data_IF_473106570690
#
_entry.id   IF_473106570690
#
_cell.length_a   1.000
_cell.length_b   1.000
_cell.length_c   1.000
_cell.angle_alpha   90.00
_cell.angle_beta   90.00
_cell.angle_gamma   90.00
#
_symmetry.space_group_name_H-M   'P 1'
#
loop_
_entity.id
_entity.type
_entity.pdbx_description
1 polymer ?
#
# COMPACT_ATOMS: atom_id res chain seq x y z
N UNK A 1 46.01 -29.40 -0.63
CA UNK A 1 44.51 -28.94 0.10
C UNK A 1 44.11 -27.98 -0.04
N UNK A 2 43.39 -27.48 -0.35
CA UNK A 2 42.77 -25.86 -0.68
C UNK A 2 41.23 -26.02 -0.17
N UNK A 3 40.94 -25.65 0.50
CA UNK A 3 40.14 -25.02 1.44
C UNK A 3 39.32 -23.78 0.96
N UNK A 4 37.91 -23.59 0.00
CA UNK A 4 37.38 -22.60 -0.58
C UNK A 4 37.17 -21.95 0.58
N UNK A 5 37.01 -20.30 1.00
CA UNK A 5 35.87 -19.64 1.67
C UNK A 5 35.59 -18.53 0.66
N UNK A 6 34.63 -19.06 -0.03
CA UNK A 6 33.58 -18.20 -0.59
C UNK A 6 32.14 -17.82 0.22
N UNK A 7 32.25 -16.37 0.32
CA UNK A 7 31.26 -15.47 0.31
C UNK A 7 29.94 -15.70 1.05
N UNK A 8 29.37 -15.10 1.83
CA UNK A 8 28.32 -14.89 2.49
C UNK A 8 28.59 -13.65 3.44
N UNK A 9 28.80 -12.57 2.52
CA UNK A 9 28.46 -11.25 3.34
C UNK A 9 28.11 -10.66 1.90
N UNK A 10 27.08 -9.53 2.45
CA UNK A 10 26.46 -9.21 0.93
C UNK A 10 25.32 -9.27 0.65
N UNK A 11 23.99 -9.74 1.52
CA UNK A 11 22.81 -9.97 1.22
C UNK A 11 21.63 -9.15 2.09
N UNK A 12 22.34 -8.87 3.13
CA UNK A 12 21.16 -8.06 4.49
C UNK A 12 21.31 -6.23 4.62
N UNK A 13 21.21 -5.84 3.23
CA UNK A 13 21.33 -3.85 3.25
C UNK A 13 20.67 -3.56 2.26
N UNK A 14 19.51 -4.17 2.15
CA UNK A 14 18.56 -3.47 1.13
C UNK A 14 17.51 -3.75 1.53
N UNK A 15 16.68 -4.27 2.36
CA UNK A 15 15.31 -4.05 2.83
C UNK A 15 15.16 -3.89 4.19
N UNK A 16 15.61 -2.41 4.48
CA UNK A 16 15.35 -1.38 5.48
C UNK A 16 14.32 0.00 4.83
N UNK A 17 14.75 -0.05 3.56
CA UNK A 17 14.24 1.46 2.80
C UNK A 17 12.58 1.75 2.60
N UNK A 18 12.07 0.93 2.53
CA UNK A 18 10.57 1.42 1.93
C UNK A 18 9.30 0.70 3.06
N UNK A 19 9.38 1.89 4.30
CA UNK A 19 8.03 1.66 5.28
C UNK A 19 7.17 2.72 4.43
N UNK A 20 6.32 2.21 3.36
CA UNK A 20 5.49 2.90 3.06
C UNK A 20 4.51 2.58 4.22
N UNK A 21 4.26 3.57 4.97
CA UNK A 21 3.26 3.61 5.51
C UNK A 21 1.62 3.44 5.01
N UNK A 22 1.46 2.64 4.41
CA UNK A 22 -0.37 1.67 4.57
C UNK A 22 -0.93 2.30 6.13
N UNK A 23 -1.17 3.90 5.97
CA UNK A 23 -2.52 4.29 6.51
C UNK A 23 -3.45 3.26 6.70
N UNK A 24 -3.42 2.33 7.41
CA UNK A 24 -4.15 1.06 7.86
C UNK A 24 -5.12 1.56 9.21
N UNK A 25 -5.76 2.90 8.63
CA UNK A 25 -6.54 3.20 10.08
C UNK A 25 -7.89 1.96 10.12
N UNK A 26 -7.22 0.87 10.42
CA UNK A 26 -8.51 -0.22 11.20
C UNK A 26 -9.00 0.85 12.62
N UNK A 27 -10.05 1.62 12.05
CA UNK A 27 -10.99 1.83 12.67
C UNK A 27 -11.54 0.89 13.22
N UNK A 28 -11.13 -0.10 14.42
CA UNK A 28 -12.16 -0.82 15.28
C UNK A 28 -12.21 -0.09 16.52
N UNK A 29 -13.70 -0.62 16.82
CA UNK A 29 -14.70 0.14 17.36
C UNK A 29 -14.01 0.56 18.93
N UNK A 30 -14.01 1.95 19.25
CA UNK A 30 -13.95 2.01 20.96
C UNK A 30 -13.20 1.87 21.71
N UNK A 31 -12.24 0.92 21.69
CA UNK A 31 -10.72 0.49 22.60
C UNK A 31 -9.79 1.88 22.13
N UNK A 32 -9.62 2.80 22.64
CA UNK A 32 -8.79 3.71 22.63
C UNK A 32 -7.48 2.57 23.54
N UNK A 33 -6.85 1.52 23.05
CA UNK A 33 -6.21 0.85 23.73
C UNK A 33 -4.58 1.23 24.11
N UNK A 34 -3.94 2.91 23.68
CA UNK A 34 -2.93 3.61 24.39
C UNK A 34 -4.62 4.87 25.38
N UNK A 35 -3.62 4.02 26.86
CA UNK A 35 -4.02 5.14 27.61
C UNK A 35 -3.52 6.71 27.01
N UNK A 36 -4.84 7.71 27.21
CA UNK A 36 -4.36 9.38 26.99
C UNK A 36 -2.92 9.39 28.13
N UNK A 37 -1.94 9.11 27.41
CA UNK A 37 -0.53 9.21 28.19
C UNK A 37 -0.02 10.83 28.05
N UNK A 38 -0.52 11.45 29.06
CA UNK A 38 0.14 12.36 29.27
C UNK A 38 1.03 12.99 28.26
N UNK A 39 0.95 14.20 27.48
CA UNK A 39 1.35 14.76 26.49
C UNK A 39 2.78 15.05 27.16
N UNK A 40 2.88 15.34 28.36
CA UNK A 40 4.28 16.00 29.23
C UNK A 40 5.41 14.91 28.87
N UNK A 41 5.50 13.75 28.73
CA UNK A 41 6.37 13.07 28.07
C UNK A 41 7.20 13.30 26.82
N UNK A 42 6.47 14.22 26.49
CA UNK A 42 7.18 14.64 25.01
C UNK A 42 8.68 15.59 25.11
N UNK A 43 9.72 14.87 25.42
CA UNK A 43 10.83 16.17 25.55
C UNK A 43 10.86 17.13 24.32
N UNK A 44 11.14 18.13 24.91
CA UNK A 44 11.22 19.57 23.62
C UNK A 44 11.81 18.69 22.70
N UNK A 45 10.55 19.11 21.27
CA UNK A 45 10.75 18.75 19.90
C UNK A 45 12.44 18.91 19.29
N UNK A 46 13.56 17.53 19.00
CA UNK A 46 14.71 18.16 18.44
C UNK A 46 14.95 19.72 17.77
N UNK A 47 13.94 20.13 17.36
CA UNK A 47 14.51 20.48 15.90
C UNK A 47 13.72 22.33 16.64
N UNK A 48 13.51 22.39 18.05
CA UNK A 48 13.44 23.12 18.83
C UNK A 48 14.31 23.65 19.41
N UNK A 49 15.43 22.96 19.78
CA UNK A 49 16.55 22.54 20.72
C UNK A 49 17.51 23.95 20.13
N UNK A 50 18.39 25.07 21.08
CA UNK A 50 19.32 25.60 20.49
C UNK A 50 20.23 24.80 19.93
N UNK A 51 20.85 23.67 20.24
CA UNK A 51 21.57 22.86 19.49
C UNK A 51 21.55 23.10 17.68
N UNK A 52 19.69 22.48 17.81
CA UNK A 52 19.44 22.19 16.08
C UNK A 52 19.83 23.64 15.35
N UNK A 53 19.29 24.67 15.89
CA UNK A 53 19.20 26.04 15.49
C UNK A 53 20.76 26.32 15.12
N UNK A 54 21.40 26.18 15.78
CA UNK A 54 23.18 26.24 15.74
C UNK A 54 23.52 25.56 14.21
N UNK A 55 23.27 24.40 14.35
CA UNK A 55 23.62 23.41 13.78
C UNK A 55 22.63 23.35 12.07
N UNK A 56 21.67 23.95 12.05
CA UNK A 56 20.89 24.11 10.95
C UNK A 56 21.38 25.19 10.17
N UNK A 57 21.56 26.24 10.60
CA UNK A 57 22.94 27.47 9.71
C UNK A 57 23.63 27.09 9.36
N UNK A 58 24.25 25.76 9.64
CA UNK A 58 25.95 25.57 9.06
C UNK A 58 25.63 23.77 7.73
N UNK A 59 24.25 23.41 8.34
CA UNK A 59 23.86 22.38 7.32
C UNK A 59 23.20 23.17 6.07
N UNK A 60 22.42 23.98 6.24
CA UNK A 60 21.60 24.24 4.86
C UNK A 60 22.94 25.57 4.16
N UNK A 61 22.89 24.57 3.07
CA UNK A 61 23.76 24.97 1.94
C UNK A 61 22.94 25.88 1.01
N UNK A 62 24.07 26.42 0.04
CA UNK A 62 23.77 27.70 -0.60
C UNK A 62 22.30 27.17 -1.82
N UNK A 63 22.18 26.09 -2.09
CA UNK A 63 21.59 25.35 -2.97
C UNK A 63 20.60 24.54 -3.02
N UNK A 64 19.21 24.55 -3.44
CA UNK A 64 18.13 23.42 -3.22
C UNK A 64 19.04 22.26 -4.39
N UNK A 65 19.10 21.13 -3.32
CA UNK A 65 19.37 20.09 -3.74
C UNK A 65 18.93 19.51 -5.45
N UNK A 66 17.05 20.08 -5.43
CA UNK A 66 16.83 19.51 -6.43
C UNK A 66 16.43 20.43 -7.74
N UNK A 67 16.49 21.67 -7.29
CA UNK A 67 16.12 22.55 -8.21
C UNK A 67 17.20 23.68 -9.02
N UNK A 68 18.18 23.88 -7.72
CA UNK A 68 19.37 24.36 -8.24
C UNK A 68 18.65 25.99 -7.16
N UNK A 69 17.49 25.96 -7.22
CA UNK A 69 17.07 27.73 -6.73
C UNK A 69 17.92 27.80 -5.30
N UNK A 70 18.21 29.01 -5.00
CA UNK A 70 18.87 29.68 -4.02
C UNK A 70 17.47 30.26 -2.69
N UNK A 71 16.30 30.31 -3.69
CA UNK A 71 15.37 30.95 -2.19
C UNK A 71 14.65 30.20 -1.33
N UNK A 72 14.49 31.14 -0.17
CA UNK A 72 13.89 29.78 1.18
C UNK A 72 14.33 28.64 0.98
N UNK A 73 15.30 28.72 1.70
CA UNK A 73 16.10 27.35 1.52
C UNK A 73 15.93 27.02 2.98
N UNK A 74 15.83 25.19 3.36
CA UNK A 74 15.50 24.62 4.02
C UNK A 74 16.25 23.29 4.40
N UNK A 75 16.23 22.85 5.38
CA UNK A 75 17.10 21.45 6.48
C UNK A 75 16.02 20.47 6.07
N UNK A 76 16.37 19.24 5.17
CA UNK A 76 15.62 18.32 5.11
C UNK A 76 15.88 16.92 5.48
N UNK A 77 15.48 16.20 6.32
CA UNK A 77 16.04 14.82 6.70
C UNK A 77 15.26 13.85 5.66
N UNK A 78 16.46 13.16 5.26
CA UNK A 78 16.03 11.87 4.53
C UNK A 78 15.20 10.92 5.44
N UNK A 79 15.38 10.75 6.35
CA UNK A 79 15.21 9.59 7.63
C UNK A 79 13.95 10.86 7.86
N UNK A 80 12.69 9.71 8.15
CA UNK A 80 11.94 10.69 8.60
C UNK A 80 11.60 10.04 10.24
N UNK A 81 11.58 11.21 11.41
CA UNK A 81 11.52 10.25 12.67
C UNK A 81 10.17 9.76 12.55
N UNK A 82 10.22 8.68 13.66
CA UNK A 82 8.79 7.69 13.67
C UNK A 82 7.93 8.57 14.44
N UNK A 83 6.78 8.83 14.44
CA UNK A 83 5.89 9.24 15.03
C UNK A 83 5.66 8.39 16.71
N UNK A 84 5.49 9.21 17.51
CA UNK A 84 5.08 8.15 18.76
C UNK A 84 4.02 6.82 18.62
N UNK A 85 3.34 7.21 17.83
CA UNK A 85 2.16 5.87 17.42
C UNK A 85 3.30 4.89 16.90
N UNK A 86 4.01 5.12 15.96
CA UNK A 86 4.70 4.43 15.29
C UNK A 86 5.91 3.76 16.28
N UNK A 87 6.38 4.15 17.18
CA UNK A 87 7.62 4.05 17.55
C UNK A 87 6.22 2.93 19.29
N UNK A 88 6.09 3.09 19.66
CA UNK A 88 5.03 2.88 20.59
C UNK A 88 4.16 1.47 20.09
N UNK A 89 3.71 1.13 18.78
CA UNK A 89 3.06 0.12 18.14
C UNK A 89 4.10 -0.77 17.90
N UNK A 90 5.65 -0.14 17.48
CA UNK A 90 6.83 -0.98 17.21
C UNK A 90 7.17 -1.87 18.49
N UNK A 91 7.52 -0.91 19.55
CA UNK A 91 7.90 -1.58 21.20
C UNK A 91 7.26 -2.65 21.72
N UNK A 92 5.48 -1.96 21.65
CA UNK A 92 4.14 -2.57 22.10
C UNK A 92 4.02 -4.04 21.17
N UNK A 93 4.44 -4.41 20.26
CA UNK A 93 4.66 -5.87 19.56
C UNK A 93 5.99 -6.56 19.38
N UNK A 94 6.90 -6.03 19.72
CA UNK A 94 8.27 -6.40 19.93
C UNK A 94 8.21 -7.18 21.82
N UNK A 95 8.22 -6.52 22.73
CA UNK A 95 7.32 -6.51 24.00
C UNK A 95 6.22 -8.01 23.82
N UNK A 96 5.00 -8.00 23.46
CA UNK A 96 4.20 -8.48 23.09
C UNK A 96 5.28 -10.18 22.56
N UNK A 97 5.54 -10.16 21.46
CA UNK A 97 6.13 -11.40 21.31
C UNK A 97 7.07 -12.18 22.08
N UNK A 98 7.88 -10.97 22.70
CA UNK A 98 9.03 -11.85 23.67
C UNK A 98 8.53 -12.40 24.80
N UNK A 99 7.17 -11.87 25.41
CA UNK A 99 6.29 -12.31 26.17
C UNK A 99 5.71 -13.89 26.09
N UNK A 100 4.98 -13.44 25.10
CA UNK A 100 4.83 -14.86 23.96
C UNK A 100 5.84 -15.97 24.06
N UNK A 101 6.79 -15.65 23.66
CA UNK A 101 7.95 -16.72 23.23
C UNK A 101 8.13 -16.79 25.17
N UNK A 102 8.47 -16.38 26.10
CA UNK A 102 8.86 -16.66 27.07
C UNK A 102 7.34 -17.15 28.31
N UNK A 103 5.94 -17.59 27.58
CA UNK A 103 5.49 -18.06 27.96
C UNK A 103 4.24 -17.40 29.08
N UNK A 104 4.72 -16.15 29.41
CA UNK A 104 4.05 -14.99 30.45
C UNK A 104 3.55 -14.58 29.70
N UNK A 105 2.36 -14.92 28.61
CA UNK A 105 0.94 -14.40 28.30
C UNK A 105 -0.06 -14.88 29.08
N UNK A 106 -0.91 -14.62 29.15
CA UNK A 106 -2.58 -15.18 29.89
C UNK A 106 -3.10 -15.78 28.58
N UNK A 107 -3.14 -16.71 27.64
CA UNK A 107 -3.18 -17.13 26.74
C UNK A 107 -4.76 -17.37 26.81
N UNK A 108 -5.36 -17.87 28.07
CA UNK A 108 -6.42 -17.98 28.61
C UNK A 108 -7.36 -17.45 28.32
N UNK A 109 -7.35 -16.09 28.21
CA UNK A 109 -7.91 -14.42 27.83
C UNK A 109 -8.17 -14.35 26.04
N UNK A 110 -7.68 -15.56 25.32
CA UNK A 110 -8.14 -15.54 24.33
C UNK A 110 -9.34 -16.43 23.98
N UNK A 111 -10.06 -15.27 23.67
CA UNK A 111 -11.58 -15.70 23.09
C UNK A 111 -11.75 -15.94 21.72
N UNK A 112 -11.87 -17.94 21.90
CA UNK A 112 -12.39 -18.53 20.15
C UNK A 112 -13.82 -18.09 20.02
N UNK A 113 -14.32 -17.11 18.98
CA UNK A 113 -15.40 -16.47 18.42
C UNK A 113 -15.82 -17.41 17.04
N UNK A 114 -16.36 -17.80 16.35
CA UNK A 114 -16.87 -17.86 15.27
C UNK A 114 -17.50 -16.57 14.16
N UNK A 115 -16.73 -16.79 13.19
CA UNK A 115 -17.38 -15.78 12.75
C UNK A 115 -17.68 -16.36 10.92
N UNK A 116 -19.00 -16.21 10.68
CA UNK A 116 -19.44 -16.06 9.05
C UNK A 116 -18.69 -15.54 8.05
N UNK A 117 -18.33 -16.60 7.09
CA UNK A 117 -17.26 -16.32 6.14
C UNK A 117 -17.99 -16.65 4.69
N UNK A 118 -17.62 -16.18 3.12
CA UNK A 118 -17.47 -16.70 2.58
C UNK A 118 -17.19 -18.50 1.90
N UNK A 119 -17.96 -18.84 1.59
CA UNK A 119 -17.67 -20.83 1.69
C UNK A 119 -16.64 -21.06 0.32
N UNK A 120 -16.28 -20.13 -0.44
CA UNK A 120 -15.15 -20.21 -1.91
C UNK A 120 -14.56 -19.78 -1.35
N UNK A 121 -14.51 -18.71 -0.71
CA UNK A 121 -12.75 -17.72 -0.68
C UNK A 121 -12.61 -17.08 0.84
N UNK A 122 -13.06 -17.97 1.79
CA UNK A 122 -13.12 -17.41 3.24
C UNK A 122 -13.16 -16.17 3.99
N UNK A 123 -13.25 -15.19 2.83
CA UNK A 123 -13.70 -13.30 3.47
C UNK A 123 -14.69 -13.58 4.05
N UNK A 124 -14.62 -12.83 5.49
CA UNK A 124 -15.48 -12.29 6.09
C UNK A 124 -16.27 -11.12 6.26
N UNK A 125 -16.01 -11.03 4.65
CA UNK A 125 -17.21 -9.64 4.42
C UNK A 125 -17.72 -10.35 3.47
N UNK A 126 -19.01 -10.80 4.06
CA UNK A 126 -20.26 -11.14 3.20
C UNK A 126 -21.52 -10.17 2.95
N UNK A 127 -22.07 -9.63 2.44
CA UNK A 127 -23.37 -9.28 1.83
C UNK A 127 -24.84 -10.17 2.71
N UNK A 128 -25.56 -9.77 3.59
CA UNK A 128 -26.83 -10.49 3.29
C UNK A 128 -27.59 -9.49 2.23
N UNK A 129 -28.15 -10.50 1.83
CA UNK A 129 -29.24 -9.87 0.17
C UNK A 129 -31.00 -10.02 1.52
N UNK A 130 -31.69 -9.02 1.24
CA UNK A 130 -33.01 -9.10 2.42
C UNK A 130 -33.77 -9.59 1.27
N UNK A 131 -33.91 -9.55 0.08
CA UNK A 131 -35.16 -9.91 -1.10
C UNK A 131 -34.84 -11.22 -1.79
N UNK A 132 -33.08 -11.25 -1.98
CA UNK A 132 -33.20 -12.08 -2.97
C UNK A 132 -32.22 -13.59 -2.71
N UNK A 133 -32.38 -14.86 -3.07
CA UNK A 133 -31.47 -15.85 -2.98
C UNK A 133 -30.96 -16.15 -4.00
N UNK A 134 -29.67 -16.57 -3.49
CA UNK A 134 -29.30 -17.21 -2.37
C UNK A 134 -29.19 -16.15 -1.12
N UNK A 135 -29.14 -16.08 0.41
CA UNK A 135 -29.47 -15.22 1.13
C UNK A 135 -27.82 -14.42 0.91
N UNK A 136 -26.76 -14.75 0.51
CA UNK A 136 -25.83 -14.28 0.91
C UNK A 136 -24.94 -14.12 -0.58
N UNK A 137 -24.24 -12.89 -0.57
CA UNK A 137 -23.53 -12.45 -1.79
C UNK A 137 -22.11 -12.18 -1.21
N UNK A 138 -20.85 -12.89 -1.29
CA UNK A 138 -19.20 -11.93 -1.59
C UNK A 138 -19.16 -11.39 -2.48
N UNK A 139 -18.72 -9.89 -1.69
CA UNK A 139 -18.30 -8.75 -2.42
C UNK A 139 -16.77 -8.99 -3.22
N UNK A 140 -16.12 -9.88 -2.62
CA UNK A 140 -14.56 -10.41 -3.29
C UNK A 140 -15.00 -11.00 -4.21
N UNK A 141 -15.30 -12.79 -4.61
CA UNK A 141 -15.55 -13.55 -5.29
C UNK A 141 -16.97 -13.52 -6.22
N UNK A 142 -17.74 -12.78 -5.91
CA UNK A 142 -19.27 -12.50 -6.24
C UNK A 142 -20.09 -13.23 -5.97
N UNK A 143 -19.84 -14.89 -5.43
CA UNK A 143 -20.42 -15.85 -5.30
C UNK A 143 -21.54 -15.81 -4.53
N UNK A 144 -22.57 -16.39 -4.83
CA UNK A 144 -23.85 -16.27 -3.88
C UNK A 144 -24.24 -17.89 -3.35
N UNK A 145 -24.56 -17.59 -2.08
CA UNK A 145 -24.69 -18.63 -1.36
C UNK A 145 -25.81 -18.37 -0.57
N UNK A 146 -26.23 -19.71 0.30
CA UNK A 146 -27.33 -19.34 1.27
C UNK A 146 -26.84 -19.22 3.00
N UNK A 147 -26.07 -20.17 2.98
CA UNK A 147 -24.98 -20.99 4.19
C UNK A 147 -23.89 -20.28 4.37
N UNK A 148 -23.75 -19.10 5.48
CA UNK A 148 -22.20 -18.79 5.12
C UNK A 148 -21.59 -20.47 5.94
N UNK A 149 -20.26 -20.48 5.46
CA UNK A 149 -19.58 -21.29 6.10
C UNK A 149 -19.03 -20.28 7.32
N UNK A 150 -18.69 -21.41 8.68
CA UNK A 150 -18.19 -20.50 9.77
C UNK A 150 -16.60 -20.84 9.97
N UNK A 151 -16.13 -19.70 10.71
CA UNK A 151 -14.14 -19.78 10.75
C UNK A 151 -14.52 -19.25 11.94
N UNK A 152 -13.09 -20.24 12.65
CA UNK A 152 -12.69 -19.81 14.05
C UNK A 152 -11.84 -18.22 13.97
N UNK A 153 -12.10 -17.43 14.93
CA UNK A 153 -11.30 -16.13 15.18
C UNK A 153 -11.06 -16.26 16.70
N UNK A 154 -9.56 -16.14 16.48
CA UNK A 154 -9.17 -15.72 18.07
C UNK A 154 -8.79 -14.54 18.25
N UNK A 155 -9.75 -13.89 19.39
CA UNK A 155 -9.52 -12.37 19.83
C UNK A 155 -8.24 -12.35 20.54
N UNK A 156 -7.42 -11.82 20.23
CA UNK A 156 -5.87 -11.43 21.06
C UNK A 156 -6.18 -10.07 21.89
N UNK A 157 -7.33 -9.49 21.22
CA UNK A 157 -7.06 -7.92 22.22
C UNK A 157 -7.20 -8.07 24.01
N UNK A 158 -8.12 -8.92 24.43
CA UNK A 158 -7.82 -8.96 25.54
C UNK A 158 -6.21 -9.31 26.23
N UNK A 159 -5.51 -10.09 25.90
CA UNK A 159 -4.14 -10.45 25.95
C UNK A 159 -3.57 -9.17 25.42
N UNK A 160 -3.66 -8.12 24.96
CA UNK A 160 -3.00 -7.09 24.08
C UNK A 160 -3.35 -6.04 25.55
N UNK A 161 -4.61 -5.81 25.43
CA UNK A 161 -5.02 -4.97 26.45
C UNK A 161 -3.99 -5.33 27.88
N UNK A 162 -4.15 -6.79 28.17
CA UNK A 162 -2.96 -7.08 29.64
C UNK A 162 -1.79 -6.72 29.45
N UNK A 163 -1.05 -6.67 28.02
CA UNK A 163 0.03 -6.20 28.05
C UNK A 163 0.33 -4.59 28.05
N UNK A 164 -0.24 -4.12 27.48
CA UNK A 164 -0.48 -2.57 27.43
C UNK A 164 -0.86 -1.96 29.13
N UNK A 165 -1.71 -2.41 29.49
CA UNK A 165 -1.93 -2.52 31.04
C UNK A 165 -0.83 -2.72 32.43
N UNK A 166 -0.73 -4.41 32.39
CA UNK A 166 0.69 -4.75 33.66
C UNK A 166 1.95 -4.38 33.00
N UNK A 167 2.91 -3.93 31.50
CA UNK A 167 3.77 -3.33 31.03
C UNK A 167 4.21 -2.27 30.66
N UNK A 168 3.28 -1.68 30.69
CA UNK A 168 2.93 0.21 31.06
C UNK A 168 4.17 1.04 31.36
N UNK A 169 4.95 0.61 32.45
CA UNK A 169 6.36 1.14 32.46
C UNK A 169 7.42 0.48 31.81
N UNK A 170 7.24 -0.48 31.58
CA UNK A 170 8.64 -1.46 30.48
C UNK A 170 8.25 -0.77 29.17
N UNK A 171 7.38 -0.33 28.44
CA UNK A 171 6.59 -0.20 27.29
C UNK A 171 7.15 1.37 27.55
N UNK A 172 6.92 2.18 28.33
CA UNK A 172 7.57 4.00 28.48
C UNK A 172 8.70 4.14 28.11
N UNK A 173 9.70 3.14 28.88
CA UNK A 173 11.03 3.15 29.00
C UNK A 173 11.34 3.01 27.98
N UNK A 174 11.22 1.66 26.99
CA UNK A 174 11.56 1.45 25.95
C UNK A 174 11.09 2.75 24.82
N UNK A 175 10.21 2.89 25.00
CA UNK A 175 9.51 4.08 24.13
C UNK A 175 11.08 5.16 24.24
N UNK A 176 11.21 5.66 25.25
CA UNK A 176 11.99 6.72 25.63
C UNK A 176 13.33 6.44 25.13
N UNK A 177 14.11 5.18 25.11
CA UNK A 177 15.13 5.05 24.58
C UNK A 177 15.29 5.13 23.54
N UNK A 178 14.39 4.47 22.85
CA UNK A 178 14.31 4.45 21.10
C UNK A 178 14.06 6.18 20.74
N UNK A 179 13.41 7.37 21.09
CA UNK A 179 13.11 8.29 20.95
C UNK A 179 14.66 9.38 21.28
N UNK A 180 15.20 8.78 22.22
CA UNK A 180 16.64 9.71 22.65
C UNK A 180 17.68 8.95 21.06
N UNK A 181 17.23 7.64 21.04
CA UNK A 181 18.28 7.62 19.59
C UNK A 181 17.92 8.00 18.34
N UNK A 182 16.47 8.19 18.82
CA UNK A 182 16.29 9.07 17.14
C UNK A 182 16.23 10.32 16.95
N UNK A 183 16.77 10.99 18.20
CA UNK A 183 17.03 12.63 18.62
C UNK A 183 18.12 12.59 18.10
N UNK A 184 19.10 11.99 18.58
CA UNK A 184 20.74 11.50 18.25
C UNK A 184 20.68 11.50 17.45
N UNK A 185 20.29 10.91 16.19
CA UNK A 185 20.20 10.62 15.08
C UNK A 185 19.74 11.66 14.47
N UNK A 186 18.57 12.55 14.69
CA UNK A 186 18.20 13.40 14.13
C UNK A 186 19.08 14.96 14.25
N UNK A 187 19.70 14.75 14.96
CA UNK A 187 20.83 15.74 15.17
C UNK A 187 22.11 15.69 14.35
N UNK A 188 22.29 14.37 13.86
CA UNK A 188 23.53 14.23 13.15
C UNK A 188 23.48 14.56 11.74
N UNK A 189 24.30 15.36 11.41
CA UNK A 189 24.05 16.15 9.63
C UNK A 189 24.34 15.47 8.81
N UNK A 190 24.81 14.14 8.64
CA UNK A 190 25.03 13.52 7.63
C UNK A 190 24.09 12.89 7.00
N UNK A 191 22.31 13.00 7.21
CA UNK A 191 21.77 12.57 6.73
C UNK A 191 20.54 13.79 6.21
N UNK A 192 20.95 14.86 5.53
CA UNK A 192 20.23 15.93 5.54
C UNK A 192 20.86 16.70 4.05
N UNK A 193 19.37 16.75 3.95
CA UNK A 193 20.21 17.94 2.46
C UNK A 193 19.23 19.46 2.28
N UNK A 194 19.84 20.27 1.52
CA UNK A 194 18.88 21.38 1.69
C UNK A 194 18.17 21.72 0.15
N UNK A 195 16.90 21.98 0.85
CA UNK A 195 15.98 22.19 -0.56
C UNK A 195 14.93 23.59 -0.18
N UNK A 196 14.80 23.93 -1.06
CA UNK A 196 13.54 25.03 -1.71
C UNK A 196 12.50 24.67 -0.59
N UNK A 197 11.60 25.70 -0.43
CA UNK A 197 10.37 25.72 0.68
C UNK A 197 9.14 24.64 -0.70
N UNK A 198 9.05 25.31 -2.44
CA UNK A 198 8.80 24.28 -3.35
C UNK A 198 8.96 22.95 -3.24
N UNK A 199 10.13 22.68 -3.16
CA UNK A 199 10.96 21.26 -3.47
C UNK A 199 10.29 20.64 -1.77
N UNK A 200 10.89 21.11 -0.96
CA UNK A 200 10.32 20.56 0.39
C UNK A 200 9.16 20.05 1.00
N UNK A 201 7.74 20.92 0.12
CA UNK A 201 6.76 20.67 0.05
C UNK A 201 6.37 19.24 -0.23
N UNK A 202 6.99 19.42 -2.10
CA UNK A 202 6.70 18.01 -2.79
C UNK A 202 7.34 16.73 -2.09
N UNK A 203 8.22 16.92 -1.92
CA UNK A 203 9.53 15.87 -0.76
C UNK A 203 8.56 15.09 0.19
N UNK A 204 7.45 15.74 0.91
CA UNK A 204 6.83 15.45 2.35
C UNK A 204 5.78 14.74 1.68
N UNK A 205 4.93 14.85 -0.14
CA UNK A 205 4.18 14.02 -0.21
C UNK A 205 4.87 12.91 -1.29
N UNK A 206 5.82 12.15 -0.59
CA UNK A 206 6.61 11.53 -1.61
C UNK A 206 6.92 11.80 -3.04
N UNK A 207 7.29 13.24 -3.16
CA UNK A 207 7.29 13.44 -4.82
C UNK A 207 9.05 14.38 -4.85
N UNK A 208 9.23 13.95 -6.05
CA UNK A 208 10.91 14.82 -6.71
C UNK A 208 10.96 15.44 -7.68
N UNK A 209 11.46 16.62 -8.05
CA UNK A 209 11.42 16.85 -8.85
C UNK A 209 12.27 16.02 -10.24
N UNK A 210 11.58 16.34 -11.68
CA UNK A 210 12.28 15.17 -12.76
C UNK A 210 13.46 15.50 -13.43
N UNK A 211 14.49 15.05 -12.70
CA UNK A 211 15.75 14.94 -13.70
C UNK A 211 16.03 15.24 -14.77
N UNK A 212 14.78 15.18 -15.73
CA UNK A 212 15.19 15.22 -17.44
C UNK A 212 14.79 16.64 -17.81
N UNK A 213 13.39 17.11 -17.25
CA UNK A 213 12.99 17.94 -17.93
C UNK A 213 13.28 19.46 -16.64
N UNK A 214 13.25 19.33 -15.51
CA UNK A 214 13.47 20.11 -14.17
C UNK A 214 12.02 20.55 -14.06
N UNK A 215 10.86 20.42 -14.52
CA UNK A 215 9.55 21.37 -14.21
C UNK A 215 8.66 20.28 -13.76
N UNK A 216 8.74 19.01 -14.01
CA UNK A 216 7.50 18.46 -13.62
C UNK A 216 7.79 17.57 -12.52
N UNK A 217 7.04 17.51 -11.33
CA UNK A 217 7.70 16.58 -9.99
C UNK A 217 6.88 15.23 -10.02
N UNK A 218 7.63 14.18 -9.31
CA UNK A 218 6.97 12.30 -9.60
C UNK A 218 7.11 11.85 -8.40
N UNK A 219 6.40 10.90 -8.40
CA UNK A 219 6.69 9.87 -7.30
C UNK A 219 8.15 9.75 -7.10
N UNK A 220 8.89 9.50 -5.82
CA UNK A 220 10.40 9.12 -6.01
C UNK A 220 10.57 7.71 -6.39
N UNK A 221 9.94 6.96 -5.94
CA UNK A 221 10.05 5.73 -6.79
C UNK A 221 10.21 5.35 -7.91
N UNK A 222 9.41 6.37 -8.95
CA UNK A 222 10.30 6.68 -10.16
C UNK A 222 11.27 7.44 -10.64
N UNK A 223 11.82 7.35 -11.71
CA UNK A 223 13.70 7.71 -12.02
C UNK A 223 12.85 9.58 -12.96
N UNK A 224 11.92 9.31 -13.68
CA UNK A 224 11.44 10.36 -14.29
C UNK A 224 9.87 10.76 -14.12
N UNK A 225 9.37 11.84 -14.71
CA UNK A 225 8.17 12.35 -14.23
C UNK A 225 7.42 11.54 -15.61
N UNK A 226 6.36 11.38 -15.84
CA UNK A 226 5.13 10.79 -17.11
C UNK A 226 5.18 11.39 -18.19
N UNK A 227 5.27 12.49 -18.27
CA UNK A 227 5.79 13.01 -19.85
C UNK A 227 7.47 12.44 -20.11
N UNK A 228 8.21 13.02 -19.57
CA UNK A 228 9.33 12.51 -20.09
C UNK A 228 9.83 10.73 -19.77
N UNK A 229 8.93 10.07 -19.08
CA UNK A 229 8.74 8.47 -19.46
C UNK A 229 8.10 8.32 -20.76
N UNK A 230 6.99 8.99 -20.94
CA UNK A 230 6.18 8.65 -22.90
C UNK A 230 6.97 9.07 -23.40
N UNK A 231 8.05 10.43 -23.66
CA UNK A 231 8.82 10.69 -24.29
C UNK A 231 10.47 10.02 -24.89
N UNK A 232 10.64 9.19 -23.82
CA UNK A 232 11.72 8.06 -23.98
C UNK A 232 11.18 6.95 -24.55
N UNK A 233 10.21 6.33 -23.86
CA UNK A 233 9.39 5.05 -24.36
C UNK A 233 9.02 4.96 -25.69
N UNK A 234 8.74 6.64 -26.07
CA UNK A 234 8.68 7.08 -28.15
C UNK A 234 9.99 6.66 -28.49
N UNK A 235 10.97 7.28 -27.94
CA UNK A 235 12.30 6.83 -28.57
C UNK A 235 12.72 5.98 -28.54
N UNK A 236 12.48 4.59 -27.88
CA UNK A 236 12.42 2.90 -28.12
C UNK A 236 11.32 2.54 -28.36
N UNK A 237 11.04 3.37 -29.83
CA UNK A 237 9.60 2.63 -30.63
C UNK A 237 8.30 2.20 -29.83
N UNK A 238 7.91 2.77 -28.36
CA UNK A 238 7.02 2.47 -28.15
C UNK A 238 6.13 3.17 -28.15
N UNK A 239 4.55 2.63 -28.42
CA UNK A 239 3.64 3.80 -28.15
C UNK A 239 2.61 3.56 -26.98
N UNK A 240 2.05 4.67 -26.73
CA UNK A 240 1.39 4.98 -25.57
C UNK A 240 0.30 4.67 -26.13
N UNK A 241 -0.67 3.27 -25.10
CA UNK A 241 -1.72 2.61 -25.65
C UNK A 241 -3.19 4.11 -25.78
N UNK A 242 -3.79 3.99 -26.64
CA UNK A 242 -4.64 5.10 -27.04
C UNK A 242 -6.13 4.86 -26.17
N UNK A 243 -6.20 3.61 -25.29
CA UNK A 243 -7.18 3.58 -24.88
C UNK A 243 -7.56 3.59 -23.37
N UNK A 244 -6.23 3.09 -22.72
CA UNK A 244 -6.27 3.47 -21.47
C UNK A 244 -5.39 4.54 -20.78
N UNK A 245 -4.45 4.73 -22.05
CA UNK A 245 -3.08 6.40 -21.64
C UNK A 245 -2.24 5.73 -20.72
N UNK A 246 -1.85 4.59 -19.85
CA UNK A 246 -1.59 4.13 -18.96
C UNK A 246 -0.45 3.42 -19.10
N UNK A 247 -0.34 2.77 -20.48
CA UNK A 247 0.56 1.35 -20.68
C UNK A 247 0.83 1.55 -22.37
N UNK A 248 1.96 1.55 -22.16
CA UNK A 248 3.04 1.18 -23.92
C UNK A 248 2.98 -0.62 -24.17
N UNK A 249 2.95 -0.06 -25.82
CA UNK A 249 2.66 -1.73 -26.51
C UNK A 249 3.85 -1.16 -27.98
N UNK A 250 4.48 -1.95 -28.36
CA UNK A 250 5.27 -1.58 -29.61
C UNK A 250 4.21 -1.38 -30.54
N UNK A 251 5.12 -0.59 -31.81
CA UNK A 251 4.33 -0.10 -32.97
C UNK A 251 3.62 -0.71 -33.92
N UNK A 252 4.06 -2.31 -33.82
CA UNK A 252 3.41 -3.33 -34.33
C UNK A 252 1.85 -3.89 -34.00
N UNK A 253 1.85 -3.77 -32.70
CA UNK A 253 0.40 -3.67 -31.65
C UNK A 253 -0.66 -2.87 -31.63
N UNK A 254 -1.50 -2.99 -32.04
CA UNK A 254 -2.65 -1.95 -32.12
C UNK A 254 -3.22 -1.36 -30.75
N UNK A 255 -2.53 -1.69 -29.41
CA UNK A 255 -3.02 -1.72 -28.18
C UNK A 255 -2.26 -2.73 -27.28
N UNK A 256 -2.10 -2.16 -25.56
CA UNK A 256 -1.25 -3.05 -24.62
C UNK A 256 -2.22 -3.94 -24.35
N UNK A 257 -1.28 -5.12 -23.70
CA UNK A 257 -1.84 -6.37 -23.64
C UNK A 257 -3.17 -6.49 -22.75
N UNK A 258 -2.96 -5.65 -21.69
CA UNK A 258 -4.53 -5.44 -21.06
C UNK A 258 -5.69 -4.96 -22.21
N UNK A 259 -5.46 -3.56 -22.83
CA UNK A 259 -6.49 -3.53 -23.30
C UNK A 259 -6.60 -4.39 -25.28
N UNK A 260 -5.74 -5.41 -25.32
CA UNK A 260 -5.90 -6.01 -26.39
C UNK A 260 -6.70 -7.19 -25.83
N UNK A 261 -6.88 -7.55 -24.60
CA UNK A 261 -7.65 -8.27 -24.56
C UNK A 261 -8.94 -8.65 -24.03
N UNK A 262 -9.64 -6.92 -24.44
CA UNK A 262 -10.51 -6.54 -23.78
C UNK A 262 -11.21 -6.30 -25.43
N UNK A 263 -10.62 -6.23 -26.42
CA UNK A 263 -10.27 -6.38 -28.18
C UNK A 263 -10.52 -7.02 -28.81
N UNK A 264 -10.36 -8.17 -28.26
CA UNK A 264 -10.93 -9.42 -29.26
C UNK A 264 -11.95 -8.57 -29.66
N UNK A 265 -12.08 -8.29 -31.32
CA UNK A 265 -12.94 -7.95 -31.86
C UNK A 265 -13.67 -9.23 -32.35
N UNK A 266 -14.84 -9.30 -31.36
CA UNK A 266 -15.75 -10.15 -31.36
C UNK A 266 -17.16 -10.35 -32.62
N UNK A 267 -17.37 -10.67 -33.73
CA UNK A 267 -18.27 -10.16 -34.41
C UNK A 267 -19.21 -11.30 -33.91
N UNK A 268 -20.71 -10.17 -33.83
CA UNK A 268 -21.61 -11.08 -33.54
C UNK A 268 -22.03 -12.26 -34.73
N UNK A 269 -22.23 -13.72 -34.67
CA UNK A 269 -22.64 -14.24 -35.43
C UNK A 269 -23.86 -14.41 -36.07
N UNK A 270 -24.80 -13.72 -35.15
CA UNK A 270 -26.46 -13.92 -35.46
C UNK A 270 -26.39 -12.14 -36.51
N UNK A 271 -26.13 -11.26 -35.87
CA UNK A 271 -25.76 -9.96 -37.11
C UNK A 271 -24.75 -9.00 -37.62
N UNK A 272 -23.68 -10.19 -37.15
CA UNK A 272 -22.09 -9.22 -37.67
C UNK A 272 -21.88 -8.37 -37.05
N UNK A 273 -22.19 -7.45 -36.27
CA UNK A 273 -22.35 -6.65 -35.72
C UNK A 273 -20.58 -6.46 -34.73
N UNK A 274 -19.97 -5.58 -34.90
CA UNK A 274 -18.62 -5.93 -33.78
C UNK A 274 -19.19 -5.46 -32.06
N UNK A 275 -19.06 -6.28 -31.75
CA UNK A 275 -19.01 -6.10 -30.00
C UNK A 275 -17.38 -5.81 -29.63
N UNK A 276 -17.66 -4.68 -28.51
CA UNK A 276 -16.53 -4.08 -28.43
C UNK A 276 -15.94 -4.48 -26.80
N UNK A 277 -16.97 -4.87 -26.34
CA UNK A 277 -16.94 -4.98 -24.52
C UNK A 277 -17.41 -6.49 -24.48
N UNK A 278 -16.24 -7.05 -23.68
CA UNK A 278 -16.66 -8.64 -23.07
C UNK A 278 -17.85 -8.67 -22.61
N UNK A 279 -18.37 -7.78 -21.60
CA UNK A 279 -19.32 -7.81 -20.99
C UNK A 279 -20.76 -7.60 -21.59
N UNK A 280 -20.77 -7.51 -23.03
CA UNK A 280 -21.76 -7.48 -23.78
C UNK A 280 -21.87 -8.64 -25.06
N UNK A 281 -20.80 -9.54 -24.42
CA UNK A 281 -20.98 -11.11 -25.42
C UNK A 281 -21.49 -11.86 -24.59
N UNK A 282 -22.16 -12.69 -25.08
CA UNK A 282 -22.90 -13.79 -25.14
C UNK A 282 -22.38 -15.14 -25.83
N UNK A 283 -21.01 -15.71 -25.18
CA UNK A 283 -20.67 -17.37 -25.55
C UNK A 283 -22.07 -17.94 -25.68
N UNK A 284 -22.29 -18.32 -26.74
CA UNK A 284 -22.64 -19.84 -27.42
C UNK A 284 -21.80 -20.84 -27.90
N UNK A 285 -21.83 -21.71 -26.94
CA UNK A 285 -20.84 -22.55 -27.59
C UNK A 285 -20.86 -23.45 -28.89
N UNK A 286 -21.75 -23.69 -29.72
CA UNK A 286 -22.30 -23.89 -30.68
C UNK A 286 -22.38 -22.82 -31.91
N UNK A 287 -22.17 -21.33 -31.30
CA UNK A 287 -22.81 -20.40 -32.51
C UNK A 287 -21.55 -19.42 -32.26
N UNK A 288 -20.81 -19.64 -31.79
CA UNK A 288 -19.75 -18.23 -30.99
C UNK A 288 -20.30 -17.14 -31.02
N UNK A 289 -19.42 -16.14 -30.84
CA UNK A 289 -20.14 -14.52 -30.28
C UNK A 289 -21.27 -13.54 -30.38
N UNK A 290 -22.25 -13.79 -29.06
CA UNK A 290 -23.49 -12.89 -29.74
C UNK A 290 -23.92 -11.61 -29.01
N UNK A 291 -24.14 -10.56 -29.76
CA UNK A 291 -24.05 -9.05 -29.03
C UNK A 291 -25.21 -9.34 -28.52
N UNK A 292 -25.55 -8.25 -27.03
CA UNK A 292 -26.42 -8.07 -25.87
C UNK A 292 -28.10 -7.93 -26.64
N UNK A 293 -28.33 -7.49 -27.99
CA UNK A 293 -29.58 -7.09 -28.67
C UNK A 293 -29.90 -8.46 -29.00
N UNK A 294 -28.56 -9.30 -29.85
CA UNK A 294 -29.34 -10.31 -30.84
C UNK A 294 -29.35 -11.46 -29.04
N UNK A 295 -28.99 -11.52 -27.99
CA UNK A 295 -29.41 -12.25 -27.17
C UNK A 295 -30.29 -12.15 -26.46
N UNK A 296 -30.41 -10.74 -26.49
CA UNK A 296 -31.70 -10.08 -26.29
C UNK A 296 -33.32 -11.23 -26.92
N UNK A 297 -33.54 -11.15 -27.98
CA UNK A 297 -34.11 -11.58 -29.45
C UNK A 297 -34.11 -12.95 -29.36
N UNK A 298 -33.10 -13.67 -28.82
CA UNK A 298 -33.16 -15.30 -29.13
C UNK A 298 -33.62 -15.13 -27.60
N UNK A 299 -34.82 -16.00 -27.37
CA UNK A 299 -35.64 -16.26 -26.19
C UNK A 299 -35.63 -17.25 -25.47
N UNK A 300 -34.09 -18.40 -25.85
CA UNK A 300 -33.79 -19.52 -25.47
C UNK A 300 -32.84 -19.35 -24.69
N UNK A 301 -32.22 -18.12 -23.91
CA UNK A 301 -31.13 -17.89 -22.67
C UNK A 301 -31.78 -18.21 -21.61
N UNK A 302 -31.79 -19.69 -20.92
CA UNK A 302 -31.55 -19.43 -19.37
C UNK A 302 -31.04 -18.76 -18.31
N UNK A 303 -31.48 -18.32 -17.49
CA UNK A 303 -30.69 -16.83 -16.71
C UNK A 303 -29.39 -17.15 -16.86
N UNK A 304 -28.62 -16.24 -17.31
CA UNK A 304 -27.37 -16.04 -16.89
C UNK A 304 -26.28 -16.04 -16.25
N UNK A 305 -25.85 -17.73 -16.36
CA UNK A 305 -24.35 -17.58 -15.92
C UNK A 305 -23.23 -17.24 -16.06
N UNK A 306 -22.96 -15.83 -15.59
CA UNK A 306 -21.61 -15.48 -16.29
C UNK A 306 -20.55 -16.41 -15.90
N UNK A 307 -19.92 -16.63 -17.70
CA UNK A 307 -18.95 -17.63 -17.73
C UNK A 307 -17.59 -16.82 -17.21
N UNK A 308 -17.00 -17.40 -16.12
CA UNK A 308 -15.66 -17.05 -15.08
C UNK A 308 -14.79 -17.30 -16.49
N UNK A 309 -14.21 -16.07 -17.05
CA UNK A 309 -13.14 -16.89 -18.13
C UNK A 309 -11.72 -16.86 -16.81
N UNK A 310 -11.02 -18.21 -16.60
CA UNK A 310 -9.79 -18.65 -16.03
C UNK A 310 -8.61 -17.88 -16.79
#
# INVERSE_FOLDING_TARGET
MVILFTNITVRLQIMQMYCYSLNISLFVGDVNIYPQLEVDLLGKEPWKSEEWKERREEVVGEKCFQCGSNQNLNAHHLRRRGTYQDISSRVFYALYNELKEQGKLPLELIEITYKDVCPRCNKTNIRLRKTMLPRYRCPMCKTNFDEPAKKEYRNEKPVMSYVGKNYQKEIKERIEVIRKQEDEEYLKTNKIITLCRKCHYFNHQGKKLCRVCKENYHEIQYEMCWDCNVKNKKKRGRILCKFCERKFHDENQKACSECSFMRTDFKCSVCGKMVFDAHHICFDCDKGYMCSECASKHDKLPNHNTANFL
#
